data_IF_050909730935
#
_entry.id   IF_050909730935
#
_cell.length_a   1.000
_cell.length_b   1.000
_cell.length_c   1.000
_cell.angle_alpha   90.00
_cell.angle_beta   90.00
_cell.angle_gamma   90.00
#
_symmetry.space_group_name_H-M   'P 1'
#
loop_
_entity.id
_entity.type
_entity.pdbx_description
1 polymer ?
#
# COMPACT_ATOMS: atom_id res chain seq x y z
N UNK A 1 24.81 -12.88 -24.24
CA UNK A 1 24.60 -12.29 -23.64
C UNK A 1 22.66 -12.08 -23.88
N UNK A 2 22.24 -11.92 -23.04
CA UNK A 2 20.72 -11.39 -23.44
C UNK A 2 20.48 -10.10 -24.37
N UNK A 3 21.28 -9.28 -24.68
CA UNK A 3 21.49 -8.50 -26.08
C UNK A 3 22.38 -9.01 -26.97
N UNK A 4 22.50 -9.81 -26.76
CA UNK A 4 23.69 -10.62 -28.06
C UNK A 4 25.78 -10.28 -28.07
N UNK A 5 25.61 -9.78 -26.93
CA UNK A 5 27.10 -9.51 -26.46
C UNK A 5 27.95 -10.72 -26.96
N UNK A 6 28.88 -11.22 -27.60
CA UNK A 6 29.49 -11.73 -27.68
C UNK A 6 29.31 -13.33 -29.00
N UNK A 7 27.71 -12.96 -29.29
CA UNK A 7 26.87 -13.41 -30.38
C UNK A 7 26.53 -13.22 -31.08
N UNK A 8 25.94 -11.48 -31.28
CA UNK A 8 24.60 -11.22 -32.11
C UNK A 8 25.30 -9.85 -32.08
N UNK A 9 25.91 -9.16 -33.44
CA UNK A 9 26.89 -7.82 -33.08
C UNK A 9 25.28 -6.71 -32.68
N UNK A 10 24.95 -6.98 -33.90
CA UNK A 10 23.61 -6.37 -34.51
C UNK A 10 22.88 -6.16 -33.35
N UNK A 11 22.12 -7.35 -32.69
CA UNK A 11 21.16 -6.73 -31.65
C UNK A 11 22.38 -6.26 -30.65
N UNK A 12 23.45 -6.49 -30.18
CA UNK A 12 23.95 -5.50 -29.04
C UNK A 12 24.33 -4.28 -29.38
N UNK A 13 24.50 -4.00 -30.82
CA UNK A 13 24.68 -2.59 -31.27
C UNK A 13 23.21 -1.70 -31.02
N UNK A 14 22.77 -2.50 -31.13
CA UNK A 14 21.09 -2.01 -31.02
C UNK A 14 20.21 -1.57 -29.61
N UNK A 15 20.84 -2.34 -28.97
CA UNK A 15 20.61 -1.78 -27.36
C UNK A 15 21.81 -1.60 -26.51
N UNK A 16 22.83 -1.39 -27.14
CA UNK A 16 23.73 -0.89 -26.07
C UNK A 16 24.42 0.04 -26.52
N UNK A 17 25.19 1.08 -26.44
CA UNK A 17 24.68 1.56 -24.51
C UNK A 17 23.57 1.53 -24.04
N UNK A 18 23.19 0.95 -23.05
CA UNK A 18 22.01 1.28 -21.98
C UNK A 18 22.01 2.57 -22.17
N UNK A 19 20.51 3.25 -22.22
CA UNK A 19 20.15 4.54 -22.17
C UNK A 19 19.93 4.70 -20.36
N UNK A 20 18.99 4.26 -19.48
CA UNK A 20 18.88 4.03 -18.32
C UNK A 20 19.26 2.22 -17.44
N UNK A 21 20.21 2.81 -16.03
CA UNK A 21 20.29 1.96 -15.07
C UNK A 21 18.82 2.05 -14.16
N UNK A 22 18.53 1.74 -13.72
CA UNK A 22 17.24 2.11 -12.44
C UNK A 22 17.47 1.38 -11.54
N UNK A 23 17.79 1.19 -10.36
CA UNK A 23 18.32 0.38 -9.21
C UNK A 23 17.73 0.90 -7.56
N UNK A 24 17.98 0.02 -6.82
CA UNK A 24 18.35 0.64 -5.41
C UNK A 24 19.31 2.11 -5.34
N UNK A 25 19.57 2.41 -4.84
CA UNK A 25 20.49 2.88 -4.07
C UNK A 25 21.73 2.36 -3.18
N UNK A 26 21.83 1.13 -2.88
CA UNK A 26 22.37 0.91 -1.97
C UNK A 26 23.20 -0.07 -2.39
N UNK A 27 23.47 -0.25 -4.46
CA UNK A 27 24.23 -1.34 -4.96
C UNK A 27 24.58 0.03 -6.12
N UNK A 28 24.00 1.05 -6.20
CA UNK A 28 24.86 2.06 -6.82
C UNK A 28 26.48 2.28 -6.96
N UNK A 29 27.15 2.04 -6.34
CA UNK A 29 28.73 1.58 -6.38
C UNK A 29 28.95 0.69 -7.43
N UNK A 30 28.06 -0.54 -7.83
CA UNK A 30 28.84 -1.63 -8.43
C UNK A 30 28.17 -0.73 -10.06
N UNK A 31 27.24 0.59 -9.99
CA UNK A 31 26.95 0.47 -11.76
C UNK A 31 27.59 1.66 -11.94
N UNK A 32 27.88 2.81 -11.06
CA UNK A 32 28.50 4.09 -10.93
C UNK A 32 30.03 3.91 -10.90
N UNK A 33 31.02 2.94 -10.37
CA UNK A 33 32.23 2.70 -9.85
C UNK A 33 32.86 1.60 -11.14
N UNK A 34 32.56 0.68 -10.23
CA UNK A 34 32.68 -1.06 -10.64
C UNK A 34 32.45 -1.43 -12.33
N UNK A 35 31.15 -1.32 -12.47
CA UNK A 35 30.68 -1.66 -13.90
C UNK A 35 31.56 -0.43 -14.95
N UNK A 36 31.22 0.60 -14.90
CA UNK A 36 32.00 1.75 -15.70
C UNK A 36 33.46 1.26 -15.66
N UNK A 37 34.26 0.89 -14.86
CA UNK A 37 35.67 0.35 -14.55
C UNK A 37 35.92 -1.19 -15.67
N UNK A 38 35.19 -1.88 -15.40
CA UNK A 38 35.28 -3.09 -16.55
C UNK A 38 34.76 -2.50 -17.80
N UNK A 39 33.50 -1.75 -17.86
CA UNK A 39 33.55 -1.06 -19.07
C UNK A 39 34.62 -0.67 -20.50
N UNK A 40 35.43 0.53 -19.52
CA UNK A 40 36.71 0.97 -20.00
C UNK A 40 37.50 0.56 -20.12
N UNK A 41 37.70 -1.09 -18.90
CA UNK A 41 38.82 -1.82 -19.80
C UNK A 41 37.94 -2.98 -20.74
N UNK A 42 37.40 -3.10 -21.00
CA UNK A 42 37.23 -3.48 -22.84
C UNK A 42 36.70 -2.58 -23.54
N UNK A 43 37.04 -1.56 -23.55
CA UNK A 43 36.60 -0.14 -24.18
C UNK A 43 35.31 -0.41 -25.16
N UNK A 44 34.29 -0.10 -24.10
CA UNK A 44 32.98 -0.32 -24.26
C UNK A 44 32.11 0.66 -23.97
N UNK A 45 31.21 0.97 -24.52
CA UNK A 45 30.54 2.61 -24.27
C UNK A 45 29.40 2.33 -22.86
N UNK A 46 29.98 3.56 -22.13
CA UNK A 46 29.19 3.38 -20.88
C UNK A 46 27.66 3.53 -21.05
N UNK A 47 26.86 3.34 -19.87
CA UNK A 47 25.35 4.00 -19.77
C UNK A 47 25.39 5.02 -19.74
N UNK A 48 24.04 5.09 -20.56
CA UNK A 48 24.05 7.17 -20.58
C UNK A 48 23.62 7.75 -19.11
N UNK A 49 22.68 6.40 -18.41
CA UNK A 49 22.08 7.78 -16.61
C UNK A 49 21.99 5.85 -16.07
N UNK A 50 22.32 6.69 -14.54
CA UNK A 50 22.30 5.75 -13.74
C UNK A 50 21.78 6.41 -12.97
N UNK A 51 20.11 5.74 -12.58
CA UNK A 51 19.47 5.80 -11.40
C UNK A 51 19.30 5.29 -10.65
N UNK A 52 18.93 6.02 -9.23
CA UNK A 52 18.78 5.10 -8.31
C UNK A 52 17.92 5.41 -7.41
N UNK A 53 17.02 4.62 -7.20
CA UNK A 53 15.27 4.93 -5.82
C UNK A 53 15.99 5.07 -4.73
N UNK A 54 15.25 5.15 -3.74
CA UNK A 54 15.38 5.21 -2.20
C UNK A 54 14.76 3.97 -1.90
N UNK A 55 14.27 3.73 -0.66
CA UNK A 55 13.97 2.73 0.10
C UNK A 55 12.60 2.72 0.59
N UNK A 56 11.30 1.84 0.27
CA UNK A 56 10.41 1.84 0.58
C UNK A 56 10.48 1.49 2.23
N UNK A 57 9.87 2.27 3.64
CA UNK A 57 9.95 2.03 4.38
C UNK A 57 8.98 1.74 4.96
N UNK A 58 8.37 1.28 6.21
CA UNK A 58 7.09 1.44 7.48
C UNK A 58 7.41 2.50 8.57
N UNK A 59 6.61 2.94 9.12
CA UNK A 59 6.63 3.77 10.78
C UNK A 59 7.18 2.56 11.18
N UNK A 60 7.79 1.33 11.49
CA UNK A 60 8.34 0.36 12.39
C UNK A 60 10.01 0.30 11.96
N UNK A 61 10.03 1.07 10.49
CA UNK A 61 11.48 0.70 9.73
C UNK A 61 11.41 0.27 8.40
N UNK A 62 12.69 -0.51 8.68
CA UNK A 62 12.57 -1.39 7.42
C UNK A 62 12.06 -2.39 6.96
N UNK A 63 11.50 -2.33 6.13
CA UNK A 63 10.97 -4.32 5.55
C UNK A 63 11.69 -5.42 6.08
N UNK A 64 11.39 -6.17 6.62
CA UNK A 64 12.12 -7.50 7.19
C UNK A 64 11.42 -8.74 7.24
N UNK A 65 11.52 -9.81 6.75
CA UNK A 65 11.49 -11.35 6.58
C UNK A 65 11.13 -11.71 8.05
N UNK A 66 12.63 -11.06 9.13
CA UNK A 66 12.31 -11.64 10.58
C UNK A 66 11.29 -10.54 11.41
N UNK A 67 11.31 -9.65 10.95
CA UNK A 67 10.12 -8.88 12.25
C UNK A 67 8.68 -9.27 11.97
N UNK A 68 8.38 -9.74 10.52
CA UNK A 68 7.55 -9.97 9.91
C UNK A 68 6.69 -9.20 9.20
N UNK A 69 7.09 -8.06 9.55
CA UNK A 69 6.68 -6.84 8.92
C UNK A 69 6.70 -6.33 6.80
N UNK A 70 6.82 -7.70 6.57
CA UNK A 70 7.11 -7.68 4.87
C UNK A 70 5.56 -7.34 4.29
N UNK A 71 5.31 -5.95 3.64
CA UNK A 71 4.43 -5.91 2.87
C UNK A 71 4.31 -6.57 1.58
N UNK A 72 3.79 -7.97 1.28
CA UNK A 72 3.65 -8.60 0.09
C UNK A 72 2.94 -7.79 -1.09
N UNK A 73 3.45 -7.35 -2.07
CA UNK A 73 2.77 -6.69 -3.35
C UNK A 73 1.86 -7.01 -4.08
N UNK A 74 1.79 -8.37 -3.88
CA UNK A 74 0.66 -9.51 -4.48
C UNK A 74 -0.39 -9.44 -4.04
N UNK A 75 -0.60 -9.43 -2.69
CA UNK A 75 -1.35 -9.07 -1.30
C UNK A 75 -2.18 -8.22 -1.62
N UNK A 76 -1.34 -6.92 -2.05
CA UNK A 76 -1.83 -5.67 -2.04
C UNK A 76 -2.62 -5.77 -3.68
N UNK A 77 -2.14 -5.98 -4.47
CA UNK A 77 -2.65 -6.17 -6.07
C UNK A 77 -3.49 -7.12 -5.77
N UNK A 78 -4.49 -8.11 -5.20
CA UNK A 78 -5.45 -8.68 -5.10
C UNK A 78 -6.47 -7.95 -4.48
N UNK A 79 -5.63 -7.24 -3.55
CA UNK A 79 -7.29 -6.65 -2.76
C UNK A 79 -7.36 -4.78 -3.56
N UNK A 80 -6.60 -4.25 -3.79
CA UNK A 80 -6.97 -2.99 -4.12
C UNK A 80 -7.08 -2.88 -5.90
N UNK A 81 -6.54 -3.98 -6.62
CA UNK A 81 -5.64 -3.79 -7.87
C UNK A 81 -4.32 -3.27 -7.94
N UNK A 82 -3.99 -3.73 -9.38
CA UNK A 82 -2.65 -3.36 -9.92
C UNK A 82 -2.69 -1.82 -10.44
N UNK A 83 -3.46 -1.48 -10.53
CA UNK A 83 -3.71 0.39 -11.30
C UNK A 83 -3.49 1.00 -10.01
N UNK A 84 -4.32 0.73 -9.02
CA UNK A 84 -4.08 1.60 -7.61
C UNK A 84 -2.92 1.14 -6.61
N UNK A 85 -2.34 0.09 -6.63
CA UNK A 85 -1.14 0.15 -6.02
C UNK A 85 0.12 0.63 -6.80
N UNK A 86 0.41 0.79 -8.28
CA UNK A 86 1.10 1.06 -9.09
C UNK A 86 1.17 2.49 -9.15
N UNK A 87 -0.44 3.44 -9.10
CA UNK A 87 -0.57 4.50 -8.91
C UNK A 87 0.27 5.01 -7.46
N UNK A 88 -0.22 4.77 -6.48
CA UNK A 88 0.06 4.91 -5.29
C UNK A 88 1.68 5.24 -5.06
N UNK A 89 2.27 4.03 -5.56
CA UNK A 89 3.92 4.05 -5.59
C UNK A 89 4.29 4.75 -6.30
N UNK A 90 3.98 5.94 -7.06
CA UNK A 90 4.35 6.13 -8.17
C UNK A 90 4.15 7.80 -7.53
N UNK A 91 2.76 7.73 -7.20
CA UNK A 91 1.79 9.02 -6.75
C UNK A 91 2.94 9.71 -5.45
N UNK A 92 2.62 8.52 -4.58
CA UNK A 92 3.17 8.99 -3.23
C UNK A 92 5.19 9.59 -3.03
N UNK A 93 5.59 8.50 -3.31
CA UNK A 93 6.97 7.86 -3.13
C UNK A 93 7.83 8.84 -3.85
N UNK A 94 8.82 10.09 -3.55
CA UNK A 94 9.19 10.72 -4.58
C UNK A 94 10.40 9.82 -4.57
N UNK A 95 10.80 10.19 -5.90
CA UNK A 95 12.09 9.06 -6.95
C UNK A 95 13.36 9.30 -5.96
N UNK A 96 14.39 8.99 -5.76
CA UNK A 96 15.59 8.54 -5.26
C UNK A 96 15.28 9.48 -3.74
N UNK A 97 14.46 9.54 -2.89
CA UNK A 97 14.31 9.64 -1.88
C UNK A 97 13.72 8.37 -0.77
N UNK A 98 13.74 8.33 -0.01
CA UNK A 98 13.38 6.98 0.85
C UNK A 98 11.92 7.44 1.17
N UNK A 99 11.05 6.77 1.09
CA UNK A 99 9.63 6.62 0.65
C UNK A 99 8.66 5.43 2.53
N UNK A 100 7.73 6.16 2.80
CA UNK A 100 7.22 5.58 3.84
C UNK A 100 5.69 4.87 3.15
N UNK A 101 5.54 3.46 3.15
CA UNK A 101 4.48 2.75 2.95
C UNK A 101 3.29 2.97 3.89
N UNK A 102 2.16 3.32 3.76
CA UNK A 102 1.29 3.28 4.50
C UNK A 102 -0.30 2.99 4.06
N UNK A 103 -0.64 1.64 4.51
CA UNK A 103 -2.26 1.11 4.21
C UNK A 103 -2.87 1.84 3.77
N UNK A 104 -3.24 3.03 5.12
CA UNK A 104 -4.02 4.15 5.22
C UNK A 104 -3.89 5.27 4.04
N UNK A 105 -2.51 5.61 3.87
CA UNK A 105 -2.08 6.54 2.55
C UNK A 105 -2.58 5.89 1.06
N UNK A 106 -2.50 4.41 1.01
CA UNK A 106 -2.83 4.13 -0.50
C UNK A 106 -4.19 4.23 -0.07
N UNK A 107 -5.22 3.84 0.62
CA UNK A 107 -6.84 4.06 0.84
C UNK A 107 -7.44 5.20 0.41
N UNK A 108 -6.61 6.20 1.23
CA UNK A 108 -6.67 7.54 0.92
C UNK A 108 -6.35 8.40 -0.55
N UNK A 109 -5.93 7.75 -1.29
CA UNK A 109 -4.95 8.32 -2.27
C UNK A 109 -6.07 7.29 -3.08
N UNK A 110 -6.32 6.21 -3.25
CA UNK A 110 -7.56 5.22 -3.84
C UNK A 110 -8.48 6.06 -3.83
N UNK A 111 -9.24 6.61 -2.57
CA UNK A 111 -10.66 7.54 -2.34
C UNK A 111 -10.84 8.79 -3.01
N UNK A 112 -9.98 9.71 -2.65
CA UNK A 112 -9.61 10.79 -3.23
C UNK A 112 -9.26 10.92 -4.63
N UNK A 113 -8.58 10.79 -5.58
CA UNK A 113 -7.62 10.63 -6.45
C UNK A 113 -8.35 9.94 -7.71
N UNK A 114 -8.62 8.66 -6.87
CA UNK A 114 -9.24 8.06 -8.11
C UNK A 114 -10.03 7.80 -8.55
N UNK A 115 -11.11 7.84 -7.40
CA UNK A 115 -12.81 7.36 -7.35
C UNK A 115 -13.34 8.67 -6.97
N UNK A 116 -13.06 9.62 -6.27
CA UNK A 116 -13.60 10.97 -6.18
C UNK A 116 -12.87 11.71 -7.53
N UNK A 117 -12.32 11.75 -8.11
CA UNK A 117 -11.58 12.88 -9.64
C UNK A 117 -11.68 11.66 -10.71
N UNK A 118 -10.57 11.32 -10.87
CA UNK A 118 -10.39 10.46 -12.16
C UNK A 118 -12.04 9.35 -12.83
N UNK A 119 -12.47 8.35 -11.54
CA UNK A 119 -13.02 7.56 -11.74
C UNK A 119 -14.53 8.31 -11.97
N UNK A 120 -15.16 9.18 -11.30
CA UNK A 120 -16.16 9.81 -11.04
C UNK A 120 -16.28 11.26 -12.32
N UNK A 121 -14.85 11.60 -12.90
CA UNK A 121 -15.08 11.98 -14.10
C UNK A 121 -15.45 11.52 -15.17
N UNK A 122 -14.79 9.95 -15.81
CA UNK A 122 -15.41 9.26 -16.71
C UNK A 122 -16.40 8.80 -16.23
N UNK A 123 -16.97 8.37 -15.23
CA UNK A 123 -18.48 8.02 -14.77
C UNK A 123 -19.58 8.66 -14.98
N UNK A 124 -19.11 10.15 -14.76
CA UNK A 124 -20.41 11.26 -15.14
C UNK A 124 -20.55 11.62 -16.30
N UNK A 125 -18.98 11.97 -16.73
CA UNK A 125 -19.21 11.87 -18.66
C UNK A 125 -20.17 11.06 -19.46
N UNK A 126 -19.39 9.86 -19.56
CA UNK A 126 -20.49 8.26 -19.99
C UNK A 126 -21.75 8.65 -19.40
N UNK A 127 -22.15 8.69 -18.23
CA UNK A 127 -23.66 9.20 -17.80
C UNK A 127 -24.26 10.25 -18.53
N UNK A 128 -23.74 11.00 -18.62
CA UNK A 128 -24.25 12.66 -18.93
C UNK A 128 -24.26 12.04 -20.86
N UNK A 129 -23.46 11.71 -21.23
CA UNK A 129 -23.67 11.28 -22.59
C UNK A 129 -24.73 10.14 -23.30
N UNK A 130 -25.13 8.98 -22.10
CA UNK A 130 -25.45 8.12 -21.83
C UNK A 130 -27.25 9.03 -22.39
N UNK A 131 -27.02 9.96 -21.19
CA UNK A 131 -28.81 10.86 -20.55
C UNK A 131 -28.69 11.97 -21.86
N UNK A 132 -27.75 12.48 -23.15
CA UNK A 132 -28.42 13.50 -23.44
C UNK A 132 -28.20 13.98 -24.91
N UNK A 133 -27.19 12.38 -25.06
CA UNK A 133 -27.07 12.03 -26.55
C UNK A 133 -27.41 10.83 -26.80
N UNK A 134 -27.98 10.13 -26.07
CA UNK A 134 -28.34 8.50 -26.61
C UNK A 134 -27.40 7.79 -26.54
N UNK A 135 -26.14 8.07 -25.52
CA UNK A 135 -25.18 6.91 -25.65
C UNK A 135 -23.81 7.66 -26.65
N UNK A 136 -24.28 8.97 -27.37
CA UNK A 136 -23.37 8.88 -29.03
C UNK A 136 -22.50 10.11 -28.26
N UNK A 137 -21.48 10.28 -28.61
CA UNK A 137 -19.95 10.67 -28.31
C UNK A 137 -20.76 12.47 -29.69
N UNK A 138 -20.83 12.82 -29.03
CA UNK A 138 -21.59 13.91 -30.00
C UNK A 138 -20.55 14.82 -31.01
N UNK A 139 -21.19 15.83 -32.15
CA UNK A 139 -19.68 16.28 -32.66
C UNK A 139 -19.92 17.83 -32.48
N UNK A 140 -18.30 18.11 -31.95
CA UNK A 140 -18.12 19.46 -31.08
C UNK A 140 -19.18 20.97 -31.79
N UNK A 141 -20.19 21.37 -31.44
CA UNK A 141 -20.67 22.89 -31.92
C UNK A 141 -20.43 24.12 -31.53
N UNK A 142 -21.09 24.69 -30.88
CA UNK A 142 -20.88 26.69 -30.48
C UNK A 142 -19.91 26.11 -29.24
N UNK A 143 -18.15 26.88 -29.13
CA UNK A 143 -17.45 26.94 -28.41
C UNK A 143 -17.08 28.15 -27.41
N UNK A 144 -16.66 28.27 -26.22
CA UNK A 144 -16.78 29.18 -25.61
C UNK A 144 -15.65 29.12 -24.71
N UNK A 145 -14.99 30.37 -24.11
CA UNK A 145 -13.60 30.63 -23.28
C UNK A 145 -13.07 29.12 -22.32
N UNK A 146 -14.07 28.98 -21.87
CA UNK A 146 -14.15 27.97 -20.56
C UNK A 146 -13.29 26.68 -21.65
N UNK A 147 -13.92 26.05 -22.64
CA UNK A 147 -13.07 25.08 -23.94
C UNK A 147 -12.25 25.41 -24.06
N UNK A 148 -11.20 26.17 -24.35
CA UNK A 148 -10.04 27.14 -24.90
C UNK A 148 -9.16 27.19 -23.53
N UNK A 149 -9.93 27.13 -22.53
CA UNK A 149 -9.27 27.06 -21.21
C UNK A 149 -8.76 25.42 -21.03
N UNK A 150 -9.54 24.76 -21.21
CA UNK A 150 -9.37 22.90 -20.55
C UNK A 150 -8.98 22.43 -21.81
N UNK A 151 -8.78 23.20 -23.00
CA UNK A 151 -7.72 22.22 -23.83
C UNK A 151 -6.65 23.15 -23.72
N UNK A 152 -6.72 24.39 -23.22
CA UNK A 152 -5.03 25.20 -22.95
C UNK A 152 -4.44 23.94 -21.66
N UNK A 153 -5.26 23.71 -20.66
CA UNK A 153 -4.88 22.94 -19.33
C UNK A 153 -4.82 21.61 -20.05
N UNK A 154 -4.89 21.13 -20.97
CA UNK A 154 -4.55 19.36 -21.49
C UNK A 154 -3.43 19.78 -22.18
N UNK A 155 -3.51 20.61 -23.53
CA UNK A 155 -2.02 20.71 -24.13
C UNK A 155 -0.65 21.12 -22.98
N UNK A 156 -1.21 21.66 -21.90
CA UNK A 156 -0.22 21.57 -20.58
C UNK A 156 0.29 20.74 -20.08
N UNK A 157 -1.36 19.85 -19.54
CA UNK A 157 -0.55 18.71 -18.88
C UNK A 157 -0.05 17.99 -19.20
N UNK A 158 -0.21 17.04 -20.84
CA UNK A 158 0.95 17.08 -21.84
C UNK A 158 2.14 16.96 -21.60
N UNK A 159 2.48 18.20 -21.93
CA UNK A 159 3.92 18.85 -21.98
C UNK A 159 4.43 18.81 -20.72
N UNK A 160 4.00 18.86 -19.70
CA UNK A 160 4.46 19.36 -18.53
C UNK A 160 4.63 17.57 -17.57
N UNK A 161 3.48 16.95 -18.04
CA UNK A 161 3.92 15.32 -17.56
C UNK A 161 5.23 14.47 -18.56
N UNK A 162 5.64 14.93 -19.59
CA UNK A 162 6.54 14.72 -20.76
C UNK A 162 7.65 15.18 -20.22
N UNK A 163 8.15 15.98 -19.70
CA UNK A 163 9.20 17.18 -18.98
C UNK A 163 9.83 16.16 -17.62
N UNK A 164 8.24 15.99 -16.75
CA UNK A 164 8.84 15.32 -15.69
C UNK A 164 8.79 13.58 -15.65
N UNK A 165 8.35 13.15 -16.66
CA UNK A 165 8.61 11.96 -17.15
C UNK A 165 10.35 11.53 -17.70
N UNK A 166 10.26 12.32 -18.61
CA UNK A 166 12.15 12.61 -19.12
C UNK A 166 13.26 12.64 -17.62
N UNK A 167 12.77 12.97 -16.93
CA UNK A 167 13.59 13.47 -15.46
C UNK A 167 13.29 12.20 -14.66
N UNK A 168 13.31 11.38 -14.61
CA UNK A 168 12.33 10.45 -14.09
C UNK A 168 11.41 10.97 -12.46
N UNK A 169 10.91 12.08 -12.67
CA UNK A 169 10.38 12.77 -11.62
C UNK A 169 8.34 12.40 -11.74
N UNK A 170 8.32 11.08 -10.98
CA UNK A 170 6.76 10.21 -11.35
C UNK A 170 5.87 11.15 -10.93
N UNK A 171 6.61 11.31 -9.38
CA UNK A 171 5.24 11.74 -8.65
C UNK A 171 4.54 13.08 -9.57
N UNK A 172 5.63 13.99 -9.85
CA UNK A 172 4.88 15.45 -9.91
C UNK A 172 4.76 14.92 -11.58
N UNK A 173 4.94 14.49 -12.31
CA UNK A 173 4.57 13.71 -13.82
C UNK A 173 2.94 13.69 -13.46
N UNK A 174 2.78 12.27 -12.50
CA UNK A 174 0.95 11.99 -12.17
C UNK A 174 0.04 13.63 -11.50
N UNK A 175 1.17 14.50 -11.05
CA UNK A 175 0.35 15.48 -10.12
C UNK A 175 -0.11 16.54 -11.64
N UNK A 176 0.56 16.61 -12.68
CA UNK A 176 0.63 17.31 -13.92
C UNK A 176 -0.65 16.75 -14.35
N UNK A 177 -1.27 15.18 -14.93
CA UNK A 177 -1.82 14.76 -15.59
C UNK A 177 -3.19 15.02 -14.41
N UNK A 178 -3.03 15.23 -12.87
CA UNK A 178 -4.44 15.58 -12.19
C UNK A 178 -4.52 16.93 -12.01
N UNK A 179 -4.03 17.58 -12.71
CA UNK A 179 -4.36 19.39 -12.89
C UNK A 179 -5.33 18.94 -13.90
N UNK A 180 -5.31 18.37 -14.96
CA UNK A 180 -6.16 18.34 -16.02
C UNK A 180 -7.62 17.63 -15.57
N UNK A 181 -7.29 16.78 -14.87
CA UNK A 181 -7.95 15.51 -14.50
C UNK A 181 -9.51 16.85 -13.80
N UNK A 182 -8.59 17.43 -12.33
CA UNK A 182 -9.34 18.71 -11.44
C UNK A 182 -9.90 19.66 -12.31
N UNK A 183 -9.19 20.25 -13.57
CA UNK A 183 -10.21 20.97 -14.51
C UNK A 183 -11.00 20.62 -15.31
N UNK A 184 -11.16 19.29 -15.46
CA UNK A 184 -12.61 18.33 -16.56
C UNK A 184 -13.36 18.77 -15.47
N UNK A 185 -13.02 17.94 -14.41
CA UNK A 185 -14.40 18.14 -13.32
C UNK A 185 -14.96 19.54 -12.63
N UNK A 186 -13.82 20.73 -12.62
CA UNK A 186 -14.33 22.10 -12.57
C UNK A 186 -14.97 22.22 -13.77
N UNK A 187 -14.73 22.18 -15.14
CA UNK A 187 -15.39 22.40 -16.10
C UNK A 187 -16.73 21.66 -16.42
N UNK A 188 -17.34 20.71 -15.82
CA UNK A 188 -18.75 20.13 -15.58
C UNK A 188 -19.04 20.80 -14.47
N UNK A 189 -18.87 21.68 -13.60
CA UNK A 189 -19.47 22.45 -12.79
C UNK A 189 -19.65 23.85 -13.02
N UNK A 190 -18.88 24.75 -13.66
CA UNK A 190 -18.70 25.55 -14.25
C UNK A 190 -19.91 25.87 -15.74
N UNK A 191 -19.78 24.22 -15.87
CA UNK A 191 -20.68 24.01 -17.57
C UNK A 191 -21.64 23.72 -17.64
N UNK A 192 -22.33 23.77 -15.83
CA UNK A 192 -23.65 23.20 -15.52
C UNK A 192 -24.64 22.14 -16.75
N UNK A 193 -24.11 20.91 -17.50
CA UNK A 193 -25.02 20.62 -18.32
C UNK A 193 -26.29 20.01 -18.02
N UNK A 194 -26.43 19.68 -16.89
CA UNK A 194 -27.88 19.67 -16.48
C UNK A 194 -29.17 20.52 -16.52
N UNK A 195 -28.60 22.04 -16.71
CA UNK A 195 -29.15 23.27 -17.06
C UNK A 195 -29.00 23.37 -18.31
N UNK A 196 -27.89 23.09 -18.97
CA UNK A 196 -28.01 23.35 -20.42
C UNK A 196 -28.80 22.42 -21.47
N UNK A 197 -28.67 21.07 -20.61
CA UNK A 197 -29.57 20.18 -21.22
C UNK A 197 -31.33 20.09 -20.80
N UNK A 198 -31.83 21.39 -20.35
CA UNK A 198 -33.12 21.83 -20.41
C UNK A 198 -33.52 22.81 -21.12
N UNK A 199 -32.30 23.38 -22.63
CA UNK A 199 -32.81 24.67 -23.02
C UNK A 199 -32.32 23.77 -24.61
N UNK A 200 -33.65 23.57 -25.31
CA UNK A 200 -33.34 22.99 -26.62
C UNK A 200 -32.25 24.19 -27.68
N UNK A 201 -32.40 25.68 -27.24
CA UNK A 201 -31.15 26.43 -27.71
C UNK A 201 -29.93 26.03 -27.96
N UNK A 202 -29.52 25.79 -26.57
CA UNK A 202 -28.44 25.03 -25.92
C UNK A 202 -27.90 23.83 -25.81
N UNK A 203 -28.46 22.98 -27.30
CA UNK A 203 -28.01 22.29 -27.31
C UNK A 203 -26.87 21.97 -27.96
N UNK A 204 -26.48 22.84 -28.98
CA UNK A 204 -25.00 22.92 -29.71
C UNK A 204 -23.67 23.14 -28.71
N UNK A 205 -24.22 24.03 -27.55
CA UNK A 205 -23.00 24.36 -26.46
C UNK A 205 -22.97 22.74 -25.65
N UNK A 206 -24.48 22.20 -25.17
CA UNK A 206 -24.10 21.34 -24.48
C UNK A 206 -23.19 20.29 -25.43
N UNK A 207 -23.27 19.69 -26.81
CA UNK A 207 -23.11 19.08 -27.77
C UNK A 207 -21.23 19.22 -27.55
N UNK A 208 -20.86 20.65 -27.77
CA UNK A 208 -19.41 21.28 -27.31
C UNK A 208 -18.66 20.37 -26.06
N UNK A 209 -19.44 20.89 -25.06
CA UNK A 209 -19.35 20.45 -23.53
C UNK A 209 -18.89 18.98 -23.13
N UNK A 210 -19.52 18.02 -23.77
CA UNK A 210 -19.65 16.66 -23.70
C UNK A 210 -18.45 16.09 -24.97
N UNK A 211 -18.50 16.36 -26.23
CA UNK A 211 -17.03 16.54 -26.61
C UNK A 211 -15.83 16.55 -26.19
N UNK A 212 -15.24 18.10 -25.28
CA UNK A 212 -14.73 18.20 -24.67
C UNK A 212 -14.24 17.32 -23.50
N UNK A 213 -15.66 17.31 -22.74
CA UNK A 213 -14.75 16.29 -21.76
C UNK A 213 -14.54 14.75 -22.51
N UNK A 214 -15.15 14.36 -23.38
CA UNK A 214 -14.48 12.79 -23.90
C UNK A 214 -13.14 13.21 -24.36
N UNK A 215 -12.53 14.35 -24.98
CA UNK A 215 -11.48 14.40 -25.26
C UNK A 215 -10.51 14.71 -24.34
N UNK A 216 -10.81 15.28 -22.99
CA UNK A 216 -10.20 15.18 -22.29
C UNK A 216 -9.69 14.34 -21.69
N UNK A 217 -10.65 13.15 -21.51
CA UNK A 217 -10.69 11.98 -20.81
C UNK A 217 -9.70 10.95 -21.92
N UNK A 218 -9.74 11.39 -23.13
CA UNK A 218 -9.03 10.60 -23.67
C UNK A 218 -7.79 10.71 -23.85
N UNK A 219 -7.37 12.20 -23.91
CA UNK A 219 -5.71 12.77 -23.18
C UNK A 219 -5.21 12.17 -21.83
N UNK A 220 -6.19 12.31 -20.87
CA UNK A 220 -6.13 11.53 -19.05
C UNK A 220 -5.83 10.13 -19.26
N UNK A 221 -6.25 8.98 -19.97
CA UNK A 221 -6.28 8.40 -20.42
C UNK A 221 -4.75 7.29 -20.71
N UNK A 222 -4.31 8.79 -22.17
CA UNK A 222 -3.14 8.48 -22.41
C UNK A 222 -2.18 8.60 -21.73
N UNK A 223 -2.28 9.57 -21.13
CA UNK A 223 -1.13 10.38 -19.97
C UNK A 223 -1.09 9.26 -18.90
N UNK A 224 -2.00 8.80 -17.88
CA UNK A 224 -2.19 7.60 -16.96
C UNK A 224 -1.68 6.11 -17.15
N UNK A 225 -1.64 5.92 -19.00
CA UNK A 225 -0.98 4.41 -18.96
C UNK A 225 0.01 3.73 -18.51
N UNK A 226 1.37 4.28 -18.83
CA UNK A 226 2.39 3.76 -17.66
C UNK A 226 2.57 3.37 -16.64
N UNK A 227 1.48 4.37 -15.35
CA UNK A 227 1.51 4.02 -14.63
C UNK A 227 0.46 3.18 -14.12
N UNK A 228 -0.83 2.79 -15.20
CA UNK A 228 -2.08 2.55 -14.58
C UNK A 228 -2.29 1.49 -15.89
N UNK A 229 -1.57 1.21 -16.59
CA UNK A 229 -2.29 0.24 -17.87
C UNK A 229 -3.21 -0.42 -18.00
N UNK A 230 -3.88 -0.86 -16.90
CA UNK A 230 -5.14 -1.39 -17.06
C UNK A 230 -6.44 -0.72 -17.16
N UNK A 231 -6.13 0.57 -16.69
CA UNK A 231 -7.10 1.35 -16.77
C UNK A 231 -7.85 1.88 -17.98
N UNK A 232 -7.18 1.56 -19.01
CA UNK A 232 -7.23 2.48 -20.56
C UNK A 232 -8.46 1.54 -21.22
N UNK A 233 -8.17 -0.12 -20.84
CA UNK A 233 -9.07 -1.18 -21.45
C UNK A 233 -10.17 -1.13 -20.31
N UNK A 234 -10.30 -0.62 -19.25
CA UNK A 234 -11.50 -0.82 -18.60
C UNK A 234 -12.02 0.07 -18.66
N UNK A 235 -11.69 1.20 -19.10
CA UNK A 235 -12.32 2.44 -19.67
C UNK A 235 -12.82 2.63 -20.85
N UNK A 236 -12.21 1.48 -21.67
CA UNK A 236 -12.69 1.63 -23.17
C UNK A 236 -13.50 0.79 -23.73
N UNK A 237 -14.22 -0.33 -22.42
CA UNK A 237 -15.07 -1.04 -22.22
C UNK A 237 -16.70 -0.34 -22.37
N UNK A 238 -16.86 0.92 -21.51
CA UNK A 238 -17.79 1.71 -21.51
C UNK A 238 -17.66 2.66 -22.31
N UNK A 239 -16.44 3.00 -22.92
CA UNK A 239 -16.34 4.39 -23.29
C UNK A 239 -15.31 4.58 -24.19
N UNK A 240 -15.27 3.74 -25.90
CA UNK A 240 -14.87 2.97 -26.72
C UNK A 240 -13.94 4.03 -27.64
N UNK A 241 -13.43 5.09 -26.92
CA UNK A 241 -12.80 6.09 -27.62
C UNK A 241 -11.54 5.38 -28.55
N UNK A 242 -10.54 4.37 -27.73
CA UNK A 242 -9.94 3.93 -28.47
C UNK A 242 -10.01 2.79 -29.33
N UNK A 243 -9.39 2.89 -30.25
CA UNK A 243 -9.38 1.43 -31.57
C UNK A 243 -9.03 -0.17 -30.79
N UNK A 244 -7.62 0.45 -30.43
CA UNK A 244 -7.12 -0.83 -30.05
C UNK A 244 -6.47 -0.10 -28.37
N UNK A 245 -7.14 -0.21 -27.61
CA UNK A 245 -6.53 0.09 -26.24
C UNK A 245 -5.31 -0.23 -25.59
N UNK A 246 -4.95 -1.09 -25.78
CA UNK A 246 -3.23 -1.69 -25.82
C UNK A 246 -2.00 -1.04 -26.63
N UNK A 247 -2.64 -0.63 -27.52
CA UNK A 247 -1.57 0.03 -28.82
C UNK A 247 -2.22 2.20 -29.11
N UNK A 248 -1.61 2.68 -27.20
CA UNK A 248 -1.29 4.11 -27.38
C UNK A 248 -0.24 4.34 -27.97
N UNK A 249 -0.58 5.70 -28.24
CA UNK A 249 0.45 6.42 -29.00
C UNK A 249 0.90 7.99 -27.93
N UNK A 250 1.75 7.87 -27.21
CA UNK A 250 1.71 9.27 -26.32
C UNK A 250 1.87 10.53 -26.55
N UNK A 251 2.44 10.42 -28.20
CA UNK A 251 2.06 11.93 -28.77
C UNK A 251 0.95 12.25 -29.17
N UNK A 252 -0.13 11.77 -29.33
CA UNK A 252 -1.42 12.05 -29.58
C UNK A 252 -2.37 12.41 -28.20
N UNK A 253 -1.77 12.36 -26.82
CA UNK A 253 -2.25 13.14 -25.80
C UNK A 253 -1.85 14.85 -25.65
N UNK A 254 -1.09 15.15 -27.24
CA UNK A 254 -0.11 16.38 -27.13
C UNK A 254 -0.94 16.83 -28.18
N UNK A 255 -2.48 16.54 -28.52
CA UNK A 255 -3.20 17.12 -30.13
C UNK A 255 -4.29 17.16 -29.34
N UNK A 256 -5.18 17.76 -29.30
CA UNK A 256 -6.36 18.64 -29.29
C UNK A 256 -7.57 18.24 -30.71
N UNK A 257 -8.80 17.59 -29.89
CA UNK A 257 -9.69 17.19 -31.65
C UNK A 257 -9.42 15.77 -31.43
N UNK A 258 -8.65 14.79 -31.19
CA UNK A 258 -8.37 13.65 -31.97
C UNK A 258 -9.72 12.92 -31.53
N UNK A 259 -10.65 12.45 -30.22
CA UNK A 259 -11.74 11.85 -29.87
C UNK A 259 -12.62 11.88 -31.27
N UNK A 260 -13.26 10.84 -31.61
CA UNK A 260 -14.06 10.60 -32.83
C UNK A 260 -15.47 10.79 -32.42
N UNK A 261 -16.38 11.77 -32.69
CA UNK A 261 -17.99 11.79 -33.15
C UNK A 261 -18.55 10.38 -33.22
N UNK A 262 -19.60 10.39 -32.83
CA UNK A 262 -20.40 9.10 -33.10
C UNK A 262 -20.11 8.17 -32.93
N UNK A 263 -19.14 7.82 -31.92
CA UNK A 263 -18.99 6.47 -31.21
C UNK A 263 -19.86 6.38 -29.74
N UNK A 264 -20.43 5.04 -30.24
CA UNK A 264 -21.08 4.86 -28.86
C UNK A 264 -20.53 4.71 -27.65
N UNK A 265 -21.39 5.11 -26.51
CA UNK A 265 -20.87 5.05 -25.00
C UNK A 265 -21.82 4.12 -24.35
N UNK A 266 -21.71 3.49 -23.09
CA UNK A 266 -22.55 2.70 -22.68
C UNK A 266 -22.17 3.18 -20.65
N UNK A 267 -23.50 2.64 -20.34
CA UNK A 267 -22.91 3.43 -19.07
C UNK A 267 -21.99 2.50 -17.98
N UNK A 268 -21.34 3.01 -17.32
CA UNK A 268 -19.99 2.63 -16.83
C UNK A 268 -20.46 2.49 -15.26
N UNK A 269 -20.01 1.14 -14.58
CA UNK A 269 -19.56 0.89 -13.01
C UNK A 269 -18.25 1.73 -12.60
N UNK A 270 -18.39 2.19 -11.61
CA UNK A 270 -17.71 2.68 -10.87
C UNK A 270 -16.16 2.00 -10.97
N UNK A 271 -15.35 2.52 -11.90
CA UNK A 271 -13.81 2.43 -12.45
C UNK A 271 -12.66 2.21 -11.01
N UNK A 272 -13.06 2.71 -9.91
CA UNK A 272 -12.71 2.40 -8.38
C UNK A 272 -13.16 2.54 -7.43
N UNK A 273 -13.81 1.58 -6.92
CA UNK A 273 -14.97 1.32 -5.38
C UNK A 273 -14.67 2.25 -4.85
N UNK A 274 -15.24 3.05 -3.96
CA UNK A 274 -14.51 3.65 -2.81
C UNK A 274 -14.23 2.24 -1.48
N UNK A 275 -13.26 2.73 -0.64
CA UNK A 275 -12.97 1.69 0.08
C UNK A 275 -13.20 1.82 1.39
N UNK A 276 -14.07 1.43 2.45
CA UNK A 276 -13.92 1.68 3.59
C UNK A 276 -13.26 0.74 4.49
N UNK A 277 -12.26 1.36 5.18
CA UNK A 277 -11.20 0.51 5.80
C UNK A 277 -11.87 -0.25 7.30
N UNK A 278 -12.73 0.58 7.93
CA UNK A 278 -13.47 0.15 9.23
C UNK A 278 -14.32 -0.93 8.38
N UNK A 279 -15.16 -0.79 7.70
CA UNK A 279 -16.20 -1.73 7.07
C UNK A 279 -15.23 -2.87 6.69
N UNK A 280 -14.50 -3.06 5.84
CA UNK A 280 -13.75 -4.05 5.80
C UNK A 280 -12.96 -5.11 6.87
N UNK A 281 -12.73 -4.02 8.01
CA UNK A 281 -12.41 -4.75 9.12
C UNK A 281 -13.92 -5.65 10.31
N UNK A 282 -14.62 -4.85 9.90
CA UNK A 282 -15.68 -5.06 10.67
C UNK A 282 -16.51 -6.41 9.80
N UNK A 283 -16.39 -6.41 8.37
CA UNK A 283 -16.75 -7.70 7.61
C UNK A 283 -15.88 -9.17 8.39
N UNK A 284 -14.65 -8.94 8.15
CA UNK A 284 -13.86 -9.97 8.14
C UNK A 284 -13.50 -10.56 9.77
N UNK A 285 -13.92 -9.99 10.71
CA UNK A 285 -14.09 -9.91 12.22
C UNK A 285 -15.53 -10.78 12.38
N UNK A 286 -16.42 -10.40 11.29
CA UNK A 286 -17.88 -11.25 11.01
C UNK A 286 -17.71 -12.39 10.12
N UNK A 287 -16.92 -12.78 9.59
CA UNK A 287 -16.28 -13.90 8.65
C UNK A 287 -15.77 -14.26 9.47
N UNK A 288 -14.65 -14.61 10.59
CA UNK A 288 -14.06 -15.07 10.84
C UNK A 288 -14.80 -15.73 12.17
N UNK A 289 -15.83 -15.28 12.85
CA UNK A 289 -16.65 -15.95 13.75
C UNK A 289 -17.72 -16.78 13.02
N UNK A 290 -18.10 -16.28 11.99
CA UNK A 290 -19.13 -17.75 11.40
C UNK A 290 -18.51 -19.04 10.78
N UNK A 291 -17.19 -19.62 10.65
CA UNK A 291 -16.13 -20.59 10.99
C UNK A 291 -16.71 -21.47 11.85
N UNK A 292 -17.47 -22.97 11.73
CA UNK A 292 -16.72 -23.80 13.03
C UNK A 292 -15.81 -24.65 12.95
N UNK A 293 -14.99 -24.70 14.22
CA UNK A 293 -13.73 -25.29 13.99
C UNK A 293 -14.18 -26.65 13.61
N UNK A 294 -13.52 -27.72 12.86
CA UNK A 294 -13.22 -28.85 12.87
C UNK A 294 -12.00 -29.20 12.95
N UNK A 295 -11.59 -30.38 13.68
CA UNK A 295 -10.11 -30.67 14.19
C UNK A 295 -9.16 -31.33 13.39
N UNK A 296 -8.03 -30.59 12.81
CA UNK A 296 -7.06 -30.92 12.29
C UNK A 296 -5.79 -31.22 12.79
N UNK A 297 -4.88 -32.24 12.52
CA UNK A 297 -4.24 -32.54 13.80
C UNK A 297 -3.00 -31.47 12.63
N UNK A 298 -2.15 -31.49 13.82
CA UNK A 298 -1.21 -29.91 13.97
C UNK A 298 0.18 -30.65 13.06
N UNK A 299 0.69 -29.51 11.62
CA UNK A 299 1.77 -29.45 11.25
C UNK A 299 1.64 -28.08 12.08
N UNK A 300 3.25 -27.69 12.62
CA UNK A 300 3.92 -26.43 13.04
C UNK A 300 4.11 -25.40 11.72
N UNK A 301 3.32 -24.53 11.47
CA UNK A 301 3.79 -23.38 10.80
C UNK A 301 3.54 -22.10 11.71
N UNK A 302 4.76 -21.50 11.66
CA UNK A 302 4.74 -20.37 12.84
C UNK A 302 3.95 -19.16 11.65
N UNK A 303 2.89 -19.22 12.74
CA UNK A 303 1.93 -17.70 12.35
C UNK A 303 2.30 -16.57 12.51
N UNK A 304 2.65 -15.24 11.73
CA UNK A 304 3.05 -14.34 11.75
C UNK A 304 1.75 -13.77 12.87
N UNK A 305 2.28 -12.76 13.91
CA UNK A 305 1.07 -12.09 14.75
C UNK A 305 1.23 -10.73 14.58
N UNK A 306 0.64 -10.02 13.61
CA UNK A 306 -0.19 -8.42 13.67
C UNK A 306 -0.37 -8.22 15.24
N UNK A 307 0.10 -7.37 15.46
CA UNK A 307 -0.04 -6.87 17.27
C UNK A 307 -1.92 -7.04 17.44
N UNK A 308 -2.39 -8.46 18.16
CA UNK A 308 -3.98 -8.30 18.46
C UNK A 308 -3.97 -7.75 19.40
N UNK A 309 -4.95 -6.23 19.31
CA UNK A 309 -5.31 -5.29 20.34
C UNK A 309 -6.43 -6.19 21.16
N UNK A 310 -6.28 -6.21 22.04
CA UNK A 310 -7.12 -6.94 23.09
C UNK A 310 -8.23 -5.63 23.61
N UNK A 311 -9.16 -6.07 23.44
CA UNK A 311 -10.11 -5.03 24.43
C UNK A 311 -10.34 -5.40 25.89
N UNK A 312 -10.49 -4.25 26.47
CA UNK A 312 -10.07 -3.64 27.86
C UNK A 312 -11.12 -4.35 28.53
N UNK A 313 -12.29 -5.10 27.78
CA UNK A 313 -12.45 -6.47 28.41
C UNK A 313 -12.20 -7.66 28.75
N UNK A 314 -11.65 -8.02 27.78
CA UNK A 314 -9.99 -9.22 27.49
C UNK A 314 -9.36 -8.96 28.38
N UNK A 315 -8.51 -7.70 28.36
CA UNK A 315 -7.58 -7.27 29.53
C UNK A 315 -7.80 -7.48 31.00
N UNK A 316 -9.68 -7.10 31.26
CA UNK A 316 -10.49 -7.14 32.63
C UNK A 316 -10.16 -8.77 32.93
N UNK A 317 -10.42 -9.02 31.77
CA UNK A 317 -10.54 -10.70 32.31
C UNK A 317 -9.00 -11.76 32.62
N UNK A 318 -8.37 -11.03 32.59
CA UNK A 318 -6.37 -11.50 32.92
C UNK A 318 -6.83 -10.94 34.92
N UNK A 319 -6.58 -12.20 35.52
CA UNK A 319 -6.41 -12.22 37.05
C UNK A 319 -5.06 -11.83 37.18
N UNK A 320 -4.33 -10.56 37.26
CA UNK A 320 -2.89 -10.27 37.64
C UNK A 320 -2.95 -9.93 39.03
N UNK A 321 -1.96 -10.82 39.83
CA UNK A 321 -1.66 -10.26 41.16
C UNK A 321 -0.25 -10.14 41.80
N UNK A 322 0.08 -9.49 42.67
CA UNK A 322 1.75 -9.33 43.04
C UNK A 322 1.64 -10.58 43.60
N UNK A 323 2.93 -11.29 43.41
CA UNK A 323 3.13 -12.81 44.39
C UNK A 323 4.69 -12.54 44.70
N UNK A 324 4.97 -12.94 45.89
CA UNK A 324 6.08 -13.05 46.49
C UNK A 324 7.16 -14.23 46.54
N UNK A 325 8.09 -14.43 45.93
CA UNK A 325 9.02 -15.67 45.81
C UNK A 325 9.69 -16.13 47.23
N UNK A 326 9.11 -17.07 47.72
CA UNK A 326 9.22 -16.93 48.66
C UNK A 326 10.59 -18.53 48.87
N UNK A 327 10.53 -19.08 47.51
CA UNK A 327 12.01 -19.92 47.51
C UNK A 327 12.41 -20.26 45.69
N UNK A 328 13.43 -20.23 45.30
CA UNK A 328 13.49 -20.43 43.95
C UNK A 328 14.68 -21.31 43.73
N UNK A 329 14.67 -22.43 42.47
CA UNK A 329 15.58 -23.64 42.60
C UNK A 329 15.61 -23.82 40.99
N UNK A 330 16.91 -23.74 40.63
CA UNK A 330 16.86 -24.72 39.57
C UNK A 330 16.45 -25.73 38.85
N UNK A 331 16.01 -25.99 37.96
CA UNK A 331 15.07 -26.98 37.34
C UNK A 331 15.84 -28.22 36.74
N UNK A 332 15.71 -29.13 37.95
CA UNK A 332 16.89 -30.29 37.34
C UNK A 332 16.81 -30.99 35.66
N UNK A 333 17.85 -31.14 35.19
CA UNK A 333 18.11 -31.75 33.92
C UNK A 333 17.46 -30.42 32.57
N UNK A 334 17.59 -28.93 33.26
CA UNK A 334 16.92 -28.21 32.35
C UNK A 334 18.06 -26.84 32.73
N UNK A 335 19.05 -26.49 32.08
CA UNK A 335 19.52 -25.18 32.11
C UNK A 335 18.92 -23.77 31.82
N UNK A 336 17.99 -23.28 31.30
CA UNK A 336 17.16 -22.41 31.34
C UNK A 336 15.81 -22.10 31.99
N UNK A 337 15.29 -23.36 32.92
CA UNK A 337 14.43 -23.50 33.88
C UNK A 337 14.75 -23.03 35.16
N UNK A 338 14.06 -22.31 36.01
CA UNK A 338 13.94 -21.66 37.46
C UNK A 338 12.01 -22.05 38.17
N UNK A 339 12.66 -23.02 38.74
CA UNK A 339 11.36 -23.45 39.62
C UNK A 339 11.09 -21.96 40.93
N UNK A 340 9.81 -21.33 40.97
CA UNK A 340 9.78 -20.14 41.75
C UNK A 340 8.56 -21.02 42.13
N UNK A 341 8.55 -20.97 43.92
CA UNK A 341 7.63 -21.01 44.90
C UNK A 341 7.17 -19.74 44.92
N UNK A 342 5.76 -19.45 44.48
CA UNK A 342 5.38 -18.03 45.17
C UNK A 342 4.16 -17.76 46.03
N UNK A 343 4.32 -17.25 47.02
CA UNK A 343 3.62 -16.61 47.70
C UNK A 343 2.23 -15.80 47.09
N UNK A 344 0.67 -15.76 47.09
CA UNK A 344 0.05 -15.06 46.58
C UNK A 344 -1.32 -15.01 47.77
N UNK A 345 -1.01 -13.84 48.85
CA UNK A 345 -1.64 -13.77 49.85
C UNK A 345 -1.43 -14.56 50.69
N UNK A 346 -2.83 -15.87 51.03
CA UNK A 346 -2.63 -17.07 51.32
C UNK A 346 -2.17 -18.19 51.35
N UNK A 347 -1.98 -18.17 49.60
CA UNK A 347 -2.29 -19.49 48.60
C UNK A 347 -0.42 -19.36 48.46
N UNK A 348 -0.20 -20.72 48.33
CA UNK A 348 1.25 -20.75 47.40
C UNK A 348 1.09 -21.57 45.92
N UNK A 349 1.60 -21.37 45.32
CA UNK A 349 1.53 -21.76 43.61
C UNK A 349 3.37 -21.68 43.55
N UNK A 350 3.37 -22.81 42.75
CA UNK A 350 4.51 -23.02 41.68
C UNK A 350 4.37 -22.53 40.34
N UNK A 351 5.75 -21.77 40.03
CA UNK A 351 5.67 -21.40 38.38
C UNK A 351 7.22 -21.44 37.99
N UNK A 352 6.80 -22.30 37.33
CA UNK A 352 8.35 -23.05 36.25
C UNK A 352 8.77 -21.42 35.29
N UNK A 353 10.04 -20.70 35.30
CA UNK A 353 9.85 -19.76 34.45
C UNK A 353 10.72 -19.58 33.54
N UNK A 354 11.12 -19.96 32.41
CA UNK A 354 12.35 -19.41 31.44
C UNK A 354 13.51 -18.65 31.75
N UNK A 355 13.92 -18.08 32.67
CA UNK A 355 14.61 -16.89 33.33
C UNK A 355 16.30 -17.30 33.74
N UNK A 356 16.21 -18.93 34.19
CA UNK A 356 17.51 -18.88 34.63
C UNK A 356 18.88 -18.86 34.02
N UNK A 357 19.07 -18.12 32.48
CA UNK A 357 20.38 -17.28 32.13
C UNK A 357 20.49 -16.32 32.40
N UNK A 358 19.60 -15.56 33.12
CA UNK A 358 19.74 -13.89 33.53
C UNK A 358 19.66 -13.76 35.42
N UNK A 359 19.02 -15.09 35.60
CA UNK A 359 19.28 -14.33 37.52
C UNK A 359 19.10 -15.80 38.29
N UNK A 360 19.96 -15.53 38.79
CA UNK A 360 20.40 -16.53 39.86
C UNK A 360 18.73 -17.02 41.16
N UNK A 361 19.09 -18.21 41.42
CA UNK A 361 18.22 -18.19 42.74
C UNK A 361 18.18 -17.40 43.87
N UNK A 362 18.95 -17.24 44.13
CA UNK A 362 19.19 -16.08 45.48
C UNK A 362 19.19 -14.54 45.12
N UNK A 363 18.70 -14.23 43.75
CA UNK A 363 18.43 -12.95 43.04
C UNK A 363 16.59 -12.65 43.33
N UNK A 364 16.13 -13.88 43.12
CA UNK A 364 14.80 -13.73 43.01
C UNK A 364 14.10 -14.09 44.71
N UNK A 365 14.57 -14.52 45.47
CA UNK A 365 14.10 -14.84 46.14
C UNK A 365 13.34 -13.45 47.58
N UNK A 366 12.13 -13.42 47.84
CA UNK A 366 11.99 -11.86 48.54
C UNK A 366 11.69 -10.90 47.64
N UNK A 367 11.42 -11.06 46.45
CA UNK A 367 11.16 -10.29 45.51
C UNK A 367 9.38 -10.12 45.08
N UNK A 368 8.78 -9.46 44.91
CA UNK A 368 7.85 -9.68 44.88
C UNK A 368 7.81 -8.96 43.22
N UNK A 369 6.68 -10.06 42.44
CA UNK A 369 6.82 -10.00 40.56
C UNK A 369 5.06 -10.07 40.81
N UNK A 370 5.32 -9.86 39.21
CA UNK A 370 3.71 -9.60 38.83
C UNK A 370 3.53 -11.31 38.32
N UNK A 371 2.44 -11.76 38.39
CA UNK A 371 1.62 -12.87 38.14
C UNK A 371 0.69 -13.34 37.38
N UNK A 372 0.19 -13.82 36.81
CA UNK A 372 -0.70 -14.04 36.03
C UNK A 372 -1.45 -15.71 36.44
N UNK A 373 -2.45 -15.40 36.91
CA UNK A 373 -3.08 -16.21 38.07
C UNK A 373 -4.50 -16.85 37.86
N UNK A 374 -5.06 -16.65 36.45
CA UNK A 374 -5.86 -17.37 36.26
C UNK A 374 -5.49 -18.35 34.94
N UNK A 375 -4.40 -18.36 34.09
CA UNK A 375 -3.78 -19.24 33.17
C UNK A 375 -4.23 -20.99 33.93
N UNK A 376 -4.46 -21.27 32.73
CA UNK A 376 -4.48 -22.84 32.77
C UNK A 376 -3.07 -23.39 33.49
N UNK A 377 -3.61 -24.32 34.65
CA UNK A 377 -2.13 -25.33 34.74
C UNK A 377 -1.70 -26.14 33.99
N UNK A 378 -0.03 -25.74 33.77
CA UNK A 378 0.60 -26.48 32.30
C UNK A 378 1.71 -27.74 33.72
N UNK A 379 1.68 -28.38 32.80
CA UNK A 379 3.13 -29.34 33.16
C UNK A 379 4.53 -28.83 32.27
N UNK A 380 5.45 -28.58 33.20
CA UNK A 380 6.81 -28.01 32.28
C UNK A 380 7.99 -29.49 32.95
N UNK A 381 8.15 -29.71 32.26
CA UNK A 381 9.64 -31.00 32.87
C UNK A 381 9.42 -31.83 34.03
N UNK A 382 7.53 -31.74 34.03
CA UNK A 382 7.09 -33.14 34.84
C UNK A 382 6.88 -32.10 36.07
N UNK A 383 7.21 -30.70 36.48
CA UNK A 383 6.85 -30.01 37.64
C UNK A 383 5.23 -28.80 37.25
N UNK A 384 4.68 -28.63 37.92
CA UNK A 384 2.90 -28.23 37.82
C UNK A 384 3.51 -26.89 38.03
N UNK A 385 3.25 -25.96 36.50
CA UNK A 385 3.41 -24.67 37.08
C UNK A 385 1.41 -23.80 36.62
N UNK A 386 1.34 -23.24 38.04
CA UNK A 386 0.22 -23.09 38.37
C UNK A 386 0.02 -21.02 37.72
N UNK A 387 0.57 -20.59 36.74
CA UNK A 387 0.78 -19.34 36.60
C UNK A 387 1.67 -19.30 35.66
N UNK A 388 1.81 -17.79 35.19
CA UNK A 388 3.11 -17.00 34.70
C UNK A 388 3.47 -15.92 35.35
N UNK A 389 4.72 -15.70 35.73
CA UNK A 389 5.47 -14.30 36.05
C UNK A 389 5.77 -13.39 34.79
N UNK A 390 5.84 -12.30 35.00
CA UNK A 390 6.10 -11.25 33.93
C UNK A 390 6.95 -10.57 33.83
N UNK A 391 7.78 -10.64 32.62
CA UNK A 391 9.17 -10.28 32.08
C UNK A 391 9.16 -9.68 30.83
N UNK A 392 9.94 -8.08 31.23
CA UNK A 392 10.70 -7.00 30.05
C UNK A 392 11.35 -8.33 29.54
N UNK A 393 11.67 -8.17 28.03
CA UNK A 393 12.89 -8.59 27.38
C UNK A 393 13.67 -7.72 26.09
N UNK A 394 14.60 -7.64 25.84
CA UNK A 394 15.30 -6.81 24.47
C UNK A 394 16.20 -7.88 23.34
N UNK A 395 17.04 -7.67 22.92
CA UNK A 395 18.20 -8.40 21.75
C UNK A 395 18.84 -9.41 23.16
N UNK A 396 19.16 -8.80 24.58
CA UNK A 396 20.21 -9.05 25.29
C UNK A 396 19.75 -9.27 26.95
N UNK A 397 18.71 -8.45 26.75
CA UNK A 397 18.26 -8.62 28.51
C UNK A 397 16.81 -9.38 28.88
N UNK A 398 16.58 -10.00 29.83
CA UNK A 398 15.48 -10.50 30.46
C UNK A 398 15.27 -9.43 31.52
N UNK A 399 14.53 -8.99 31.95
CA UNK A 399 13.95 -8.14 33.13
C UNK A 399 12.95 -8.82 34.02
N UNK A 400 12.59 -9.11 35.04
CA UNK A 400 11.70 -9.75 35.67
C UNK A 400 10.71 -8.31 35.94
N UNK A 401 9.30 -8.31 35.93
CA UNK A 401 8.54 -7.08 36.70
C UNK A 401 8.29 -7.48 37.90
N UNK A 402 9.25 -6.47 38.32
CA UNK A 402 8.93 -6.49 40.03
C UNK A 402 8.50 -5.35 40.77
N UNK A 403 7.26 -5.12 41.95
CA UNK A 403 7.00 -4.23 42.57
C UNK A 403 7.34 -4.34 44.03
N UNK A 404 7.75 -2.90 44.54
CA UNK A 404 8.16 -2.74 46.02
C UNK A 404 7.45 -2.94 46.88
N UNK A 405 6.28 -2.00 47.12
CA UNK A 405 5.29 -1.75 47.92
C UNK A 405 4.19 -2.29 48.64
N UNK A 406 3.80 -2.73 47.12
CA UNK A 406 2.77 -3.39 46.89
C UNK A 406 2.70 -4.87 48.03
N UNK A 407 1.82 -4.85 48.57
CA UNK A 407 1.69 -6.88 49.37
C UNK A 407 1.41 -7.64 48.20
N UNK A 408 1.83 -8.67 49.06
CA UNK A 408 1.57 -9.81 47.87
C UNK A 408 -0.11 -10.21 48.48
N UNK A 409 -0.56 -10.80 46.67
CA UNK A 409 -2.32 -11.19 47.36
C UNK A 409 -2.64 -10.00 46.30
N UNK A 410 -2.48 -8.79 46.28
CA UNK A 410 -3.35 -7.30 45.27
C UNK A 410 -3.07 -7.69 44.25
N UNK A 411 -3.95 -7.20 43.96
CA UNK A 411 -4.37 -6.95 41.90
C UNK A 411 -3.89 -6.10 41.13
N UNK A 412 -3.28 -6.30 40.36
CA UNK A 412 -2.51 -5.51 39.26
C UNK A 412 -3.76 -5.22 38.37
N UNK A 413 -3.84 -3.73 38.07
CA UNK A 413 -5.22 -3.11 37.31
C UNK A 413 -4.71 -2.46 36.11
#
# INVERSE_FOLDING_TARGET
>A
SAIGYGSDEDKFNRYWPADVHLMAKDIIRFHAVIWPTMLMALDLPLPKQVCAHGWIMLEGGKMSKSKGNVVDPVILIKKYGVDAVRYYLLRELSFGQDGYYSEEMLVNRINSDLANDLGNLISRTSAMIVRYFDGVIPEAGTTDRLDEELKTAALAACREATEKLDRHDFSNYLQAVFKLISRANKYIDETEPWVLARDDNKKARLATVMYNLAEAIRITLILTAPAMPTLVGRANQAMPIFADPEKLNWKDAGKWGLCQPGIKVNKMQALFPRIDLKAQEEEKMTEENKTPAEPVQAEVKEEKTEPQYITIDEFARMDLRVAEVIACEKMPKADKLLILKLKVGEEERTVVSGIAKHYAPEDLVGKKVVLVANLKPTKLRGTLSEGMILAASDENTVEVLTVNEVASGNRVK
#
